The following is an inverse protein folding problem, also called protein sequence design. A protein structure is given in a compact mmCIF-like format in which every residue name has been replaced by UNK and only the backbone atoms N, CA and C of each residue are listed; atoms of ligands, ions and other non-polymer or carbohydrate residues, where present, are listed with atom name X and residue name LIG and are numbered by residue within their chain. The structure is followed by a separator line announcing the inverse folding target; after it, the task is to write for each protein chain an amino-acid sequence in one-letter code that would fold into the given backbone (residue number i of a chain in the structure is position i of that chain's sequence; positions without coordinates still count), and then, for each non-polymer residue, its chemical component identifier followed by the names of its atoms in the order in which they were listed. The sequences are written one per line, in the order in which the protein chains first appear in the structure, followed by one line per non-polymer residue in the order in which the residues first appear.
data_IF_019670102556
#
_entry.id   IF_019670102556
#
_cell.length_a   1.000
_cell.length_b   1.000
_cell.length_c   1.000
_cell.angle_alpha   90.00
_cell.angle_beta   90.00
_cell.angle_gamma   90.00
#
_symmetry.space_group_name_H-M   'P 1'
#
loop_
_entity.id
_entity.type
_entity.pdbx_description
1 polymer ?
#
# COMPACT_ATOMS: atom_id res chain seq x y z
N UNK A 1 -37.34 0.46 27.70
CA UNK A 1 -37.22 -0.45 26.81
C UNK A 1 -36.76 0.31 25.33
N UNK A 2 -36.98 1.35 25.02
CA UNK A 2 -36.85 1.92 23.77
C UNK A 2 -35.33 3.18 23.83
N UNK A 3 -35.09 3.48 24.97
CA UNK A 3 -34.09 4.43 25.26
C UNK A 3 -32.98 3.49 25.53
N UNK A 4 -32.64 2.35 25.68
CA UNK A 4 -31.86 1.28 25.89
C UNK A 4 -31.58 0.53 24.85
N UNK A 5 -33.06 0.66 24.06
CA UNK A 5 -32.16 0.18 22.43
C UNK A 5 -31.88 1.26 21.80
N UNK A 6 -31.74 2.32 21.81
CA UNK A 6 -31.51 3.80 20.69
C UNK A 6 -29.76 3.55 21.03
N UNK A 7 -29.36 3.76 22.62
CA UNK A 7 -27.76 3.67 23.05
C UNK A 7 -27.27 2.80 22.57
N UNK A 8 -27.77 1.52 22.06
CA UNK A 8 -27.09 0.49 21.75
C UNK A 8 -27.07 0.39 20.53
N UNK A 9 -28.46 1.04 19.99
CA UNK A 9 -28.09 1.07 18.40
C UNK A 9 -26.53 2.07 17.48
N UNK A 10 -26.71 3.07 18.43
CA UNK A 10 -25.58 4.46 18.29
C UNK A 10 -24.39 3.74 18.38
N UNK A 11 -24.18 3.57 19.88
CA UNK A 11 -22.64 1.97 20.17
C UNK A 11 -22.37 1.23 18.89
N UNK A 12 -23.42 0.70 18.11
CA UNK A 12 -22.92 -0.38 17.05
C UNK A 12 -23.25 0.46 16.45
N UNK A 13 -23.19 1.60 15.58
CA UNK A 13 -23.31 2.72 14.43
C UNK A 13 -22.04 3.10 14.35
N UNK A 14 -21.50 3.81 15.63
CA UNK A 14 -20.27 4.41 15.37
C UNK A 14 -19.37 3.56 15.86
N UNK A 15 -19.36 2.37 16.47
CA UNK A 15 -18.20 1.60 16.06
C UNK A 15 -18.07 0.65 15.10
N UNK A 16 -19.30 0.01 14.24
CA UNK A 16 -18.65 -0.59 12.69
C UNK A 16 -18.33 0.78 12.06
N UNK A 17 -18.67 2.06 11.82
CA UNK A 17 -18.13 2.68 11.28
C UNK A 17 -16.71 2.66 11.31
N UNK A 18 -16.19 3.03 12.08
CA UNK A 18 -14.88 3.37 13.16
C UNK A 18 -14.08 1.77 12.55
N UNK A 19 -14.31 0.71 12.43
CA UNK A 19 -13.73 -0.51 12.39
C UNK A 19 -14.14 -0.82 10.43
N UNK A 20 -14.56 -0.52 10.07
CA UNK A 20 -14.79 -0.11 8.54
C UNK A 20 -13.75 0.99 8.02
N UNK A 21 -13.38 2.15 8.51
CA UNK A 21 -12.11 2.85 8.10
C UNK A 21 -11.26 2.31 9.05
N UNK A 22 -10.66 1.55 9.57
CA UNK A 22 -9.81 0.88 10.29
C UNK A 22 -9.52 -0.36 9.31
N UNK A 23 -9.98 -0.73 8.92
CA UNK A 23 -10.05 -1.75 7.86
C UNK A 23 -9.22 -1.65 6.20
N UNK A 24 -10.36 -0.11 5.84
CA UNK A 24 -9.56 0.31 4.73
C UNK A 24 -8.10 0.86 4.82
N UNK A 25 -7.92 1.66 6.53
CA UNK A 25 -6.53 2.05 6.53
C UNK A 25 -5.25 0.41 6.55
N UNK A 26 -6.13 -0.38 7.10
CA UNK A 26 -4.92 -1.49 7.22
C UNK A 26 -4.62 -2.13 5.48
N UNK A 27 -5.96 -2.24 4.50
CA UNK A 27 -5.56 -2.56 3.68
C UNK A 27 -4.36 -1.51 2.72
N UNK A 28 -4.90 0.18 2.67
CA UNK A 28 -3.52 0.71 2.42
C UNK A 28 -2.38 0.48 2.84
N UNK A 29 -2.14 0.26 4.08
CA UNK A 29 -0.61 -0.36 4.97
C UNK A 29 -0.33 -1.51 4.22
N UNK A 30 -1.06 -2.45 4.03
CA UNK A 30 -0.67 -4.08 3.12
C UNK A 30 -0.20 -3.06 1.57
N UNK A 31 -1.14 -2.77 1.27
CA UNK A 31 -0.50 -2.29 -0.25
C UNK A 31 0.66 -1.85 -0.29
N UNK A 32 1.27 -0.79 0.71
CA UNK A 32 2.72 0.08 0.76
C UNK A 32 3.77 -1.07 1.25
N UNK A 33 3.27 -2.02 2.22
CA UNK A 33 4.07 -3.53 2.49
C UNK A 33 4.69 -3.97 1.06
N UNK A 34 3.59 -4.13 0.29
CA UNK A 34 4.18 -5.01 -0.88
C UNK A 34 5.22 -4.25 -1.66
N UNK A 35 4.80 -3.04 -1.76
CA UNK A 35 5.50 -1.82 -2.84
C UNK A 35 6.46 -2.50 -1.93
N UNK A 36 7.46 -2.04 -0.93
CA UNK A 36 7.97 -1.87 -0.43
C UNK A 36 9.20 -3.55 -0.48
N UNK A 37 8.44 -4.30 -0.02
CA UNK A 37 8.55 -5.61 -0.60
C UNK A 37 9.42 -5.96 -2.22
N UNK A 38 8.64 -5.71 -3.38
CA UNK A 38 8.94 -5.80 -4.56
C UNK A 38 10.01 -4.88 -4.55
N UNK A 39 10.44 -3.65 -4.52
CA UNK A 39 11.40 -2.30 -4.49
C UNK A 39 12.54 -3.40 -3.52
N UNK A 40 12.67 -3.86 -2.65
CA UNK A 40 13.34 -4.47 -2.34
C UNK A 40 14.13 -5.31 -2.78
N UNK A 41 13.19 -6.80 -3.47
CA UNK A 41 13.78 -7.66 -3.96
C UNK A 41 14.52 -7.27 -5.49
N UNK A 42 13.63 -6.41 -6.04
CA UNK A 42 13.65 -4.96 -7.16
C UNK A 42 15.52 -4.75 -7.71
N UNK A 43 16.01 -4.26 -5.98
CA UNK A 43 16.99 -3.70 -5.42
C UNK A 43 18.10 -5.10 -5.67
N UNK A 44 17.80 -5.83 -4.72
CA UNK A 44 18.62 -7.14 -4.85
C UNK A 44 18.96 -7.80 -6.62
N UNK A 45 17.82 -7.62 -7.27
CA UNK A 45 17.74 -8.80 -9.01
C UNK A 45 18.64 -7.20 -9.57
N UNK A 46 18.31 -5.66 -9.45
CA UNK A 46 19.88 -5.27 -9.90
C UNK A 46 21.14 -5.04 -9.50
N UNK A 47 21.22 -5.03 -8.17
CA UNK A 47 22.72 -5.66 -7.46
C UNK A 47 23.51 -6.65 -7.70
N UNK A 48 22.50 -7.78 -7.81
CA UNK A 48 23.19 -8.68 -7.94
C UNK A 48 22.59 -9.78 -9.66
N UNK A 49 21.84 -9.29 -10.70
CA UNK A 49 21.71 -10.09 -11.62
C UNK A 49 21.98 -10.09 -12.63
N UNK A 50 23.31 -8.95 -13.09
CA UNK A 50 23.60 -8.82 -14.48
C UNK A 50 22.30 -9.05 -15.49
N UNK A 51 21.20 -9.20 -15.03
CA UNK A 51 19.97 -8.97 -16.07
C UNK A 51 19.46 -7.58 -16.52
N UNK A 52 18.97 -7.40 -17.44
CA UNK A 52 17.59 -7.06 -18.20
C UNK A 52 16.85 -5.85 -16.76
N UNK A 53 16.58 -4.61 -16.71
CA UNK A 53 15.36 -4.57 -15.97
C UNK A 53 14.30 -5.16 -15.65
N UNK A 54 14.13 -5.30 -17.33
CA UNK A 54 12.71 -6.58 -17.56
C UNK A 54 12.73 -7.37 -16.86
N UNK A 55 13.80 -8.14 -16.73
CA UNK A 55 14.15 -9.62 -16.05
C UNK A 55 13.93 -9.40 -14.42
N UNK A 56 14.44 -8.20 -13.54
CA UNK A 56 14.83 -8.01 -12.69
C UNK A 56 13.12 -7.58 -12.00
N UNK A 57 12.67 -7.00 -12.88
CA UNK A 57 11.25 -6.70 -12.63
C UNK A 57 10.52 -8.09 -12.70
N UNK A 58 10.52 -8.79 -13.34
CA UNK A 58 9.75 -10.34 -13.53
C UNK A 58 10.12 -11.17 -12.20
N UNK A 59 10.87 -11.15 -12.52
CA UNK A 59 12.23 -12.20 -10.89
C UNK A 59 11.21 -11.44 -9.57
N UNK A 60 11.40 -10.45 -9.29
CA UNK A 60 10.85 -9.73 -7.96
C UNK A 60 9.33 -10.09 -8.23
N UNK A 61 8.26 -9.51 -9.38
CA UNK A 61 7.06 -9.48 -9.22
C UNK A 61 6.93 -11.18 -9.17
N UNK A 62 7.62 -12.06 -9.62
CA UNK A 62 7.56 -13.85 -9.50
C UNK A 62 7.35 -13.92 -7.75
N UNK A 63 8.52 -13.20 -7.19
CA UNK A 63 8.87 -13.99 -5.45
C UNK A 63 7.32 -13.14 -4.90
N UNK A 64 7.04 -12.13 -5.21
CA UNK A 64 5.70 -11.65 -4.33
C UNK A 64 4.56 -12.50 -4.22
N UNK A 65 4.06 -12.64 -3.07
CA UNK A 65 2.88 -13.17 -3.04
C UNK A 65 1.56 -12.68 -2.79
N UNK A 66 0.74 -14.09 -3.82
CA UNK A 66 -0.70 -12.75 -4.39
C UNK A 66 -1.24 -12.29 -3.25
N UNK A 67 -1.98 -11.93 -2.65
CA UNK A 67 -3.02 -11.05 -2.49
C UNK A 67 -4.24 -10.42 -3.01
N UNK A 68 -5.44 -10.03 -2.65
CA UNK A 68 -6.53 -10.14 -3.40
C UNK A 68 -6.48 -8.38 -4.01
N UNK A 69 -5.15 -7.63 -3.61
CA UNK A 69 -5.65 -5.96 -3.99
C UNK A 69 -3.47 -6.14 -4.31
N UNK A 70 -3.04 -6.89 -4.69
CA UNK A 70 -1.51 -6.93 -5.20
C UNK A 70 -1.50 -6.28 -5.83
N UNK A 71 -0.36 -5.40 -6.28
CA UNK A 71 0.08 -5.05 -7.68
C UNK A 71 1.00 -5.90 -8.14
N UNK A 72 0.67 -6.89 -7.77
CA UNK A 72 1.98 -8.11 -8.69
C UNK A 72 1.53 -8.74 -9.97
N UNK A 73 0.05 -8.26 -10.37
CA UNK A 73 -0.28 -8.52 -11.46
C UNK A 73 0.17 -7.44 -12.60
N UNK A 74 0.27 -5.88 -11.81
CA UNK A 74 0.52 -4.46 -12.67
C UNK A 74 2.47 -4.98 -12.96
N UNK A 75 2.76 -5.57 -11.99
CA UNK A 75 4.50 -5.28 -12.13
C UNK A 75 5.36 -6.56 -13.14
N UNK A 76 4.09 -7.74 -13.03
CA UNK A 76 4.37 -9.06 -14.05
C UNK A 76 3.79 -8.21 -15.40
N UNK A 77 3.08 -8.13 -15.71
CA UNK A 77 2.41 -7.21 -17.04
C UNK A 77 2.90 -6.06 -17.50
N UNK A 78 3.85 -5.61 -16.76
CA UNK A 78 5.13 -4.68 -17.05
C UNK A 78 6.23 -4.86 -17.43
N UNK A 79 6.94 -6.21 -16.85
CA UNK A 79 8.10 -6.99 -17.64
C UNK A 79 7.80 -7.90 -18.81
N UNK A 80 6.13 -8.53 -19.13
CA UNK A 80 5.70 -8.62 -20.35
C UNK A 80 6.07 -7.77 -21.37
N UNK A 81 4.90 -6.92 -21.30
CA UNK A 81 4.62 -5.13 -22.38
C UNK A 81 6.53 -5.15 -22.50
N UNK A 82 7.49 -5.12 -21.65
CA UNK A 82 8.82 -4.76 -22.04
C UNK A 82 9.76 -6.13 -22.92
N UNK A 83 9.54 -6.99 -22.47
CA UNK A 83 9.94 -8.41 -23.30
C UNK A 83 9.45 -8.24 -24.57
N UNK A 84 8.12 -8.02 -24.94
CA UNK A 84 7.22 -7.91 -25.98
C UNK A 84 7.40 -6.66 -27.03
N UNK A 85 8.65 -6.12 -26.64
CA UNK A 85 8.88 -4.52 -27.74
C UNK A 85 7.32 -3.76 -28.29
N UNK A 86 6.84 -4.04 -26.89
CA UNK A 86 5.38 -2.92 -26.89
C UNK A 86 6.07 -1.52 -27.19
N UNK A 87 4.98 -1.00 -28.33
CA UNK A 87 5.21 0.28 -28.61
C UNK A 87 5.27 1.46 -27.65
N UNK A 88 6.36 1.84 -26.94
CA UNK A 88 6.57 2.83 -26.00
C UNK A 88 7.66 2.84 -25.14
N UNK A 89 8.26 3.59 -24.25
CA UNK A 89 8.98 4.05 -23.52
C UNK A 89 8.53 2.79 -22.08
N UNK A 90 10.09 2.65 -21.11
CA UNK A 90 9.16 1.67 -20.00
C UNK A 90 8.74 2.88 -18.79
N UNK A 91 9.01 3.97 -19.26
CA UNK A 91 7.98 4.97 -18.22
C UNK A 91 6.41 4.55 -18.83
N UNK A 92 6.10 5.02 -20.16
CA UNK A 92 4.74 5.38 -20.52
C UNK A 92 3.89 3.63 -20.07
N UNK A 93 4.70 2.31 -20.28
CA UNK A 93 4.08 1.27 -19.81
C UNK A 93 4.28 0.99 -18.32
N UNK A 94 4.84 1.61 -17.57
CA UNK A 94 4.87 1.50 -16.18
C UNK A 94 3.63 2.62 -15.92
N UNK A 95 3.43 3.84 -15.86
CA UNK A 95 2.39 4.28 -15.61
C UNK A 95 1.29 4.05 -16.05
N UNK A 96 0.68 2.93 -17.20
CA UNK A 96 -0.12 2.83 -18.16
C UNK A 96 -0.78 1.65 -16.83
N UNK A 97 -0.03 0.60 -16.74
CA UNK A 97 -0.14 -0.42 -16.16
C UNK A 97 -0.81 -0.80 -14.63
N UNK A 98 0.43 0.44 -13.44
CA UNK A 98 0.13 1.29 -12.50
C UNK A 98 -1.47 2.27 -12.55
N UNK A 99 -1.43 2.51 -13.24
CA UNK A 99 -2.82 3.68 -13.24
C UNK A 99 -4.21 2.42 -12.92
N UNK A 100 -4.14 2.00 -13.58
CA UNK A 100 -5.37 0.64 -14.47
C UNK A 100 -5.46 -0.10 -12.99
N UNK A 101 -4.20 -0.80 -12.42
CA UNK A 101 -4.13 -1.47 -11.22
C UNK A 101 -4.37 -0.68 -9.73
N UNK A 102 -3.88 0.74 -9.84
CA UNK A 102 -3.96 1.33 -8.38
C UNK A 102 -5.00 1.71 -8.16
N UNK A 103 -6.43 1.83 -9.00
CA UNK A 103 -7.47 1.84 -8.26
C UNK A 103 -8.13 0.63 -7.21
N UNK A 104 -7.74 -0.69 -7.77
CA UNK A 104 -7.92 -1.43 -7.13
C UNK A 104 -6.92 -1.65 -5.74
N UNK A 105 -5.73 -1.26 -5.55
CA UNK A 105 -4.46 -1.05 -4.70
C UNK A 105 -5.05 -0.45 -3.34
N UNK A 106 -5.89 0.48 -3.39
CA UNK A 106 -6.18 1.32 -2.21
C UNK A 106 -5.42 2.14 -2.19
N UNK A 107 -4.84 2.70 -2.92
CA UNK A 107 -3.02 3.56 -2.89
C UNK A 107 -3.77 4.73 -2.14
N UNK A 108 -3.07 5.53 -1.17
CA UNK A 108 -3.16 7.16 -1.43
C UNK A 108 -2.71 7.42 -2.73
N UNK A 109 -3.51 8.73 -2.89
CA UNK A 109 -2.82 9.62 -3.80
C UNK A 109 -1.64 9.93 -3.97
N UNK A 110 -0.97 10.44 -2.68
CA UNK A 110 0.82 10.47 -2.57
C UNK A 110 1.59 9.35 -3.19
N UNK A 111 1.15 8.08 -2.32
CA UNK A 111 2.21 6.90 -2.87
C UNK A 111 1.90 6.36 -4.32
N UNK A 112 1.00 6.66 -4.67
CA UNK A 112 0.61 6.49 -6.28
C UNK A 112 1.32 7.27 -6.80
N UNK A 113 1.80 8.47 -6.76
CA UNK A 113 2.41 9.91 -7.48
C UNK A 113 4.10 9.04 -6.78
N UNK A 114 3.81 9.21 -6.23
CA UNK A 114 5.99 8.63 -5.59
C UNK A 114 5.81 7.23 -6.75
N UNK A 115 5.18 6.21 -6.01
CA UNK A 115 5.25 4.72 -7.08
C UNK A 115 5.61 5.18 -8.88
N UNK A 116 4.83 6.42 -9.16
CA UNK A 116 4.89 6.76 -10.59
C UNK A 116 6.31 7.25 -11.02
N UNK A 117 6.34 8.05 -10.11
CA UNK A 117 7.87 8.50 -10.42
C UNK A 117 9.21 7.50 -10.29
N UNK A 118 8.79 6.82 -9.52
CA UNK A 118 10.17 5.69 -9.27
C UNK A 118 10.25 4.73 -10.89
N UNK A 119 9.08 5.03 -11.69
CA UNK A 119 9.31 4.72 -13.15
C UNK A 119 10.26 5.27 -13.83
N UNK A 120 10.16 6.85 -13.46
CA UNK A 120 11.19 6.98 -14.37
C UNK A 120 12.40 7.11 -13.83
N UNK A 121 12.61 7.15 -12.61
CA UNK A 121 14.13 7.16 -12.26
C UNK A 121 14.65 5.91 -12.70
N UNK A 122 13.84 4.69 -12.47
CA UNK A 122 14.41 3.65 -13.17
C UNK A 122 14.48 3.09 -14.42
N UNK A 123 14.24 3.65 -15.08
CA UNK A 123 14.22 3.98 -16.87
C UNK A 123 16.13 4.95 -16.81
N UNK A 124 16.49 5.68 -16.38
CA UNK A 124 17.96 6.04 -16.09
C UNK A 124 18.92 5.09 -16.69
N UNK A 125 20.13 5.16 -17.20
CA UNK A 125 20.96 4.62 -17.70
C UNK A 125 22.09 3.89 -16.54
N UNK A 126 22.49 4.69 -15.64
CA UNK A 126 23.10 4.11 -14.35
C UNK A 126 22.49 3.36 -13.21
N UNK A 127 23.27 2.27 -13.33
CA UNK A 127 23.10 1.30 -12.24
C UNK A 127 23.58 2.11 -10.71
N UNK A 128 24.24 2.22 -10.70
CA UNK A 128 24.50 2.93 -9.23
C UNK A 128 23.55 3.86 -9.02
N UNK A 129 23.00 4.63 -9.81
CA UNK A 129 22.19 5.90 -9.55
C UNK A 129 20.72 5.01 -9.71
N UNK A 130 20.01 4.22 -10.36
CA UNK A 130 19.19 3.35 -9.65
C UNK A 130 19.13 2.94 -8.75
N UNK A 131 20.39 2.38 -8.30
CA UNK A 131 20.10 1.67 -6.66
C UNK A 131 20.18 2.34 -5.74
N UNK A 132 20.52 3.95 -5.80
CA UNK A 132 20.74 5.20 -4.95
C UNK A 132 19.24 5.50 -4.63
N UNK A 133 18.69 5.59 -5.83
CA UNK A 133 17.32 6.20 -5.84
C UNK A 133 16.29 5.16 -5.52
N UNK A 134 16.57 3.92 -5.56
CA UNK A 134 15.77 2.23 -4.88
C UNK A 134 15.94 2.65 -3.72
N UNK A 135 17.29 3.11 -2.69
CA UNK A 135 17.43 2.63 -1.50
C UNK A 135 16.88 4.30 -0.90
N UNK A 136 16.66 5.03 -1.00
CA UNK A 136 16.18 6.10 -0.99
C UNK A 136 14.30 5.76 -0.60
N UNK A 137 13.95 5.54 -1.79
CA UNK A 137 12.74 4.97 -2.03
C UNK A 137 11.88 3.93 -0.78
N UNK A 138 12.89 3.18 -0.89
CA UNK A 138 13.07 2.18 0.43
C UNK A 138 12.87 2.87 1.64
N UNK A 139 13.72 3.64 2.13
CA UNK A 139 14.24 4.50 3.55
C UNK A 139 12.36 5.11 3.19
N UNK A 140 11.98 5.87 2.57
CA UNK A 140 11.11 6.77 2.33
C UNK A 140 9.90 5.86 3.11
N UNK A 141 9.65 4.55 2.04
CA UNK A 141 8.48 3.83 2.15
C UNK A 141 8.36 3.08 3.52
N UNK A 142 9.60 2.77 4.18
CA UNK A 142 9.56 2.51 5.38
C UNK A 142 9.49 3.53 6.39
N UNK A 143 9.19 4.79 6.55
CA UNK A 143 9.46 5.48 7.31
C UNK A 143 7.90 5.69 7.34
N UNK A 144 7.39 5.98 5.84
CA UNK A 144 5.98 6.03 5.61
C UNK A 144 4.82 4.31 6.69
N UNK A 145 5.59 3.66 6.10
CA UNK A 145 4.85 2.44 7.01
C UNK A 145 4.87 2.42 8.44
N UNK A 146 5.82 2.77 8.83
CA UNK A 146 5.76 2.60 10.81
C UNK A 146 5.22 3.84 10.75
N UNK A 147 5.15 5.32 10.21
CA UNK A 147 3.97 6.99 10.51
C UNK A 147 2.68 5.79 10.53
N UNK A 148 1.80 5.09 9.61
CA UNK A 148 0.70 4.85 8.99
C UNK A 148 0.29 3.33 10.82
N UNK A 149 1.46 2.80 10.62
CA UNK A 149 0.95 1.42 11.80
C UNK A 149 1.06 2.23 13.07
N UNK A 150 1.61 3.59 13.06
CA UNK A 150 1.34 3.85 14.44
C UNK A 150 0.16 5.07 14.54
N UNK A 151 -0.17 5.54 13.32
CA UNK A 151 -1.48 6.07 13.72
C UNK A 151 -2.56 4.79 13.22
N UNK A 152 -2.74 3.79 12.85
CA UNK A 152 -3.95 3.03 13.27
C UNK A 152 -3.79 2.36 14.33
N UNK A 153 -2.46 2.13 15.25
CA UNK A 153 -2.36 2.00 16.25
C UNK A 153 -2.98 2.66 18.01
N UNK A 154 -3.05 4.39 17.45
CA UNK A 154 -3.28 5.13 18.31
C UNK A 154 -4.77 5.34 18.04
N UNK A 155 -5.69 5.25 16.94
CA UNK A 155 -6.89 5.25 16.48
C UNK A 155 -7.40 3.91 17.50
N UNK A 156 -7.16 3.06 17.19
CA UNK A 156 -7.64 2.04 17.70
C UNK A 156 -7.79 1.64 18.71
N UNK A 157 -6.98 2.49 20.10
CA UNK A 157 -7.17 3.05 21.11
C UNK A 157 -7.60 3.52 21.75
N UNK A 158 -7.95 4.71 20.64
CA UNK A 158 -8.88 5.80 20.92
C UNK A 158 -10.29 5.48 20.84
N UNK A 159 -10.90 4.55 19.82
CA UNK A 159 -11.73 3.65 19.57
C UNK A 159 -11.98 2.93 20.61
N UNK A 160 -11.61 2.10 21.16
CA UNK A 160 -11.51 1.44 22.43
C UNK A 160 -12.01 2.11 23.35
N UNK A 161 -11.36 3.52 23.97
CA UNK A 161 -12.05 4.40 24.70
C UNK A 161 -13.67 5.19 24.66
N UNK A 162 -13.90 5.60 23.32
CA UNK A 162 -14.70 6.01 23.05
C UNK A 162 -15.70 5.09 23.23
N UNK A 163 -15.51 3.73 23.22
CA UNK A 163 -16.54 2.63 23.35
C UNK A 163 -17.05 2.42 24.75
N UNK A 164 -15.65 2.43 25.76
CA UNK A 164 -15.92 2.71 27.00
C UNK A 164 -16.89 3.38 27.48
N UNK A 165 -16.40 4.68 27.00
CA UNK A 165 -17.03 5.82 27.76
C UNK A 165 -18.18 6.32 27.17
N UNK A 166 -18.92 5.50 26.12
CA UNK A 166 -19.96 5.50 25.93
C UNK A 166 -21.27 4.65 26.50
N UNK A 167 -20.40 3.19 26.67
CA UNK A 167 -21.11 2.30 27.19
C UNK A 167 -21.26 2.60 28.77
N UNK A 168 -20.53 3.44 29.62
CA UNK A 168 -20.48 3.66 30.49
C UNK A 168 -21.07 5.43 31.18
N UNK A 169 -21.71 5.99 30.05
CA UNK A 169 -22.20 6.98 29.55
C UNK A 169 -23.99 6.36 29.37
N UNK A 170 -24.36 5.44 28.96
CA UNK A 170 -25.81 4.48 28.47
C UNK A 170 -25.79 4.22 29.98
N UNK A 171 -24.83 3.44 30.67
CA UNK A 171 -25.03 2.70 31.92
C UNK A 171 -25.72 3.87 33.28
N UNK A 172 -25.35 4.95 33.28
CA UNK A 172 -25.50 6.29 33.92
C UNK A 172 -27.16 6.56 33.73
N UNK A 173 -26.81 6.83 32.06
CA UNK A 173 -28.74 7.19 31.54
C UNK A 173 -29.29 6.21 31.91
N UNK A 174 -29.65 4.84 32.61
CA UNK A 174 -30.52 3.54 33.00
C UNK A 174 -30.24 4.01 34.38
N UNK A 175 -29.58 4.37 35.16
CA UNK A 175 -29.60 4.44 36.66
C UNK A 175 -31.08 5.92 36.35
#
# INVERSE_FOLDING_TARGET
MLKLLGGILVLLSCGAAGICMAEEKKQQLQSLKEIRQFFMLLSGEIRYGGTTLSEAIKAAAGKQKRNKNSLKEAFAEIAVKMEGRAAGSFFEIWQEELLDKAKKASLSGRNLEQLLRMGETLGGLDRETQLNSLNCYLEEIEREIIAEEKRIGEKVRLYRWLGALAGAFVWILLL
#
